data_IF_546990562163
#
_entry.id   IF_546990562163
#
_cell.length_a   1.000
_cell.length_b   1.000
_cell.length_c   1.000
_cell.angle_alpha   90.00
_cell.angle_beta   90.00
_cell.angle_gamma   90.00
#
_symmetry.space_group_name_H-M   'P 1'
#
loop_
_entity.id
_entity.type
_entity.pdbx_description
1 polymer ?
#
# COMPACT_ATOMS: atom_id res chain seq x y z
N UNK A 1 -5.31 1.15 7.98
CA UNK A 1 -4.10 2.22 7.67
C UNK A 1 -3.63 1.99 6.24
N UNK A 2 -3.31 2.70 5.32
CA UNK A 2 -3.02 2.69 4.08
C UNK A 2 -2.65 3.96 3.84
N UNK A 3 -2.07 4.04 2.34
CA UNK A 3 -1.70 5.25 1.91
C UNK A 3 -2.47 5.90 0.17
N UNK A 4 -2.40 6.96 0.03
CA UNK A 4 -2.96 7.80 -1.21
C UNK A 4 -3.01 6.55 -2.52
N UNK A 5 -1.35 6.00 -2.49
CA UNK A 5 -0.45 5.33 -3.92
C UNK A 5 -1.84 4.05 -4.24
N UNK A 6 -1.81 3.35 -2.81
CA UNK A 6 -3.07 2.05 -2.80
C UNK A 6 -4.45 2.62 -3.49
N UNK A 7 -4.73 3.88 -2.93
CA UNK A 7 -5.55 4.01 -4.08
C UNK A 7 -6.10 4.48 -4.94
N UNK A 8 -4.80 5.12 -5.36
CA UNK A 8 -4.59 5.33 -6.69
C UNK A 8 -4.56 4.45 -7.33
N UNK A 9 -3.56 2.91 -6.96
CA UNK A 9 -3.72 2.17 -8.01
C UNK A 9 -4.96 0.84 -7.87
N UNK A 10 -5.65 0.89 -6.51
CA UNK A 10 -7.10 0.43 -6.76
C UNK A 10 -8.15 1.30 -7.96
N UNK A 11 -7.96 2.25 -8.19
CA UNK A 11 -8.85 3.26 -9.24
C UNK A 11 -8.18 2.09 -10.55
N UNK A 12 -6.89 2.83 -10.44
CA UNK A 12 -6.06 2.56 -12.08
C UNK A 12 -5.97 0.91 -12.31
N UNK A 13 -6.04 0.03 -11.43
CA UNK A 13 -6.34 -1.62 -11.56
C UNK A 13 -7.51 -1.39 -11.85
N UNK A 14 -8.59 -1.48 -11.31
CA UNK A 14 -10.21 -1.26 -11.31
C UNK A 14 -10.05 -1.10 -12.51
N UNK A 15 -10.15 -0.53 -13.39
CA UNK A 15 -10.14 0.32 -14.72
C UNK A 15 -9.19 -0.26 -15.76
N UNK A 16 -8.14 -0.71 -15.45
CA UNK A 16 -7.13 -1.33 -16.13
C UNK A 16 -7.55 -2.83 -16.56
N UNK A 17 -7.80 -3.91 -15.36
CA UNK A 17 -8.01 -5.18 -15.74
C UNK A 17 -9.09 -5.50 -15.77
N UNK A 18 -10.08 -4.90 -14.93
CA UNK A 18 -11.53 -4.84 -15.02
C UNK A 18 -12.17 -4.38 -15.74
N UNK A 19 -11.82 -3.31 -16.07
CA UNK A 19 -13.05 -2.43 -17.28
C UNK A 19 -14.22 -1.55 -16.18
N UNK A 20 -13.90 -1.34 -14.99
CA UNK A 20 -14.59 -0.49 -14.12
C UNK A 20 -14.41 0.93 -13.87
N UNK A 21 -15.45 1.55 -14.70
CA UNK A 21 -15.53 2.95 -14.88
C UNK A 21 -14.57 3.66 -13.32
N UNK A 22 -14.04 4.67 -13.66
CA UNK A 22 -13.38 6.09 -12.77
C UNK A 22 -14.17 6.15 -11.57
N UNK A 23 -15.25 6.72 -12.10
CA UNK A 23 -16.92 7.02 -11.06
C UNK A 23 -17.01 5.72 -9.92
N UNK A 24 -17.04 4.73 -10.40
CA UNK A 24 -17.55 3.75 -9.84
C UNK A 24 -16.70 3.49 -8.66
N UNK A 25 -15.08 3.20 -8.54
CA UNK A 25 -13.95 2.87 -8.25
C UNK A 25 -14.18 3.97 -7.23
N UNK A 26 -14.22 5.16 -7.67
CA UNK A 26 -14.02 5.97 -6.76
C UNK A 26 -15.21 6.26 -5.92
N UNK A 27 -16.41 6.24 -6.06
CA UNK A 27 -17.53 6.33 -5.13
C UNK A 27 -17.73 4.89 -4.52
N UNK A 28 -16.91 3.64 -4.32
CA UNK A 28 -17.07 2.75 -3.67
C UNK A 28 -16.02 3.10 -2.52
N UNK A 29 -14.71 3.79 -3.41
CA UNK A 29 -13.59 3.82 -2.32
C UNK A 29 -13.75 4.75 -1.32
N UNK A 30 -14.76 6.24 -1.43
CA UNK A 30 -15.28 7.07 -0.77
C UNK A 30 -16.35 6.72 0.47
N UNK A 31 -16.98 5.96 -0.06
CA UNK A 31 -18.16 5.22 0.34
C UNK A 31 -18.02 3.57 1.25
N UNK A 32 -17.16 2.90 0.89
CA UNK A 32 -17.45 2.28 1.65
C UNK A 32 -15.34 1.33 2.07
N UNK A 33 -14.72 2.41 1.91
CA UNK A 33 -13.18 2.26 1.92
C UNK A 33 -12.55 3.33 2.92
N UNK A 34 -12.72 4.83 2.40
CA UNK A 34 -12.08 6.03 3.38
C UNK A 34 -13.13 5.65 5.24
N UNK A 35 -14.11 5.56 5.44
CA UNK A 35 -14.73 5.51 6.53
C UNK A 35 -13.87 4.87 7.45
N UNK A 36 -13.12 3.98 7.23
CA UNK A 36 -13.09 2.45 8.10
C UNK A 36 -11.43 2.84 7.71
N UNK A 37 -10.59 3.73 6.99
CA UNK A 37 -9.25 3.46 7.33
C UNK A 37 -9.07 4.76 7.28
N UNK A 38 -7.70 4.91 8.16
CA UNK A 38 -6.72 6.20 8.27
C UNK A 38 -6.10 6.19 7.14
N UNK A 39 -5.52 6.92 6.18
CA UNK A 39 -4.73 7.32 4.92
C UNK A 39 -3.80 8.17 5.72
N UNK A 40 -2.41 7.28 5.73
CA UNK A 40 -1.21 7.51 5.85
C UNK A 40 -0.88 9.13 4.76
N UNK A 41 0.04 9.96 5.17
CA UNK A 41 0.87 10.74 4.70
C UNK A 41 2.26 10.53 4.02
N UNK A 42 2.38 11.03 2.73
CA UNK A 42 3.59 10.30 2.16
C UNK A 42 4.14 11.49 1.90
N UNK A 43 5.64 11.44 2.45
CA UNK A 43 6.48 12.89 2.35
C UNK A 43 8.08 12.12 2.38
N UNK A 44 9.21 13.09 2.21
CA UNK A 44 10.42 12.73 2.18
C UNK A 44 11.12 11.66 2.62
N UNK A 45 10.33 11.82 4.02
CA UNK A 45 10.92 10.76 5.15
C UNK A 45 10.77 9.34 4.75
N UNK A 46 8.94 9.35 4.25
CA UNK A 46 8.70 8.00 3.45
C UNK A 46 9.08 7.58 2.11
N UNK A 47 9.60 8.51 1.45
CA UNK A 47 10.81 8.50 0.52
C UNK A 47 11.85 7.65 0.68
N UNK A 48 12.62 8.12 1.71
CA UNK A 48 14.15 8.36 2.36
C UNK A 48 13.89 6.72 2.51
N UNK A 49 12.92 6.06 3.35
CA UNK A 49 12.52 4.83 3.92
C UNK A 49 12.75 3.90 2.46
N UNK A 50 11.69 4.21 1.59
CA UNK A 50 11.47 3.62 0.23
C UNK A 50 12.93 3.37 -0.58
N UNK A 51 13.61 4.52 -0.83
CA UNK A 51 15.10 4.41 -1.36
C UNK A 51 15.62 3.26 -0.44
N UNK A 52 15.83 3.04 0.66
CA UNK A 52 17.04 2.46 1.73
C UNK A 52 16.14 0.67 1.29
N UNK A 53 14.71 0.58 1.41
CA UNK A 53 14.07 -0.44 1.04
C UNK A 53 14.35 -1.25 -0.53
N UNK A 54 14.06 -0.48 -1.45
CA UNK A 54 14.48 -0.55 -3.02
C UNK A 54 15.75 -1.21 -2.72
N UNK A 55 16.78 -0.60 -2.55
CA UNK A 55 18.10 -1.20 -2.36
C UNK A 55 18.55 -1.82 -1.95
N UNK A 56 18.31 -2.60 -0.76
CA UNK A 56 18.23 -3.21 -0.05
C UNK A 56 17.65 -4.93 -0.15
N UNK A 57 16.10 -4.93 -0.58
CA UNK A 57 15.56 -5.58 -0.82
C UNK A 57 14.72 -5.86 -2.03
N UNK A 58 15.02 -5.23 -2.92
CA UNK A 58 14.45 -5.19 -4.57
C UNK A 58 13.27 -5.23 -4.46
N UNK A 59 12.43 -4.40 -4.03
CA UNK A 59 10.76 -4.59 -3.42
C UNK A 59 10.56 -2.79 -4.78
N UNK A 60 9.38 -3.26 -5.30
CA UNK A 60 8.55 -2.06 -6.21
C UNK A 60 8.62 -1.01 -5.54
N UNK A 61 8.86 0.49 -6.01
CA UNK A 61 8.94 1.71 -5.47
C UNK A 61 7.67 1.93 -5.08
N UNK A 62 6.46 1.64 -5.61
CA UNK A 62 5.17 1.81 -4.62
C UNK A 62 5.02 1.08 -3.46
N UNK A 63 5.61 -0.40 -3.54
CA UNK A 63 5.12 -1.35 -2.23
C UNK A 63 6.27 -0.49 -1.04
N UNK A 64 7.51 -0.38 -1.65
CA UNK A 64 8.36 0.12 -0.61
C UNK A 64 7.96 1.55 0.24
N UNK A 65 7.43 2.54 -0.82
CA UNK A 65 6.23 3.40 -0.37
C UNK A 65 5.56 3.67 1.22
N UNK A 66 4.70 2.59 0.26
CA UNK A 66 3.94 1.79 1.03
C UNK A 66 4.37 0.98 2.48
N UNK A 67 5.33 0.40 2.50
CA UNK A 67 6.36 0.15 3.58
C UNK A 67 7.03 1.28 4.63
N UNK A 68 7.75 2.01 3.87
CA UNK A 68 8.13 3.79 4.39
C UNK A 68 7.01 4.09 5.19
N UNK A 69 5.87 4.30 4.59
CA UNK A 69 4.47 4.85 5.85
C UNK A 69 4.33 4.20 6.62
N UNK A 70 4.31 2.89 6.93
CA UNK A 70 4.10 1.79 7.86
C UNK A 70 5.14 1.86 8.96
N UNK A 71 6.45 1.59 8.59
CA UNK A 71 7.63 1.71 9.64
C UNK A 71 7.61 3.24 10.17
N UNK A 72 7.36 4.21 8.96
CA UNK A 72 7.15 5.67 9.83
C UNK A 72 6.07 6.03 10.67
N UNK A 73 5.27 5.22 11.05
CA UNK A 73 3.86 5.17 11.84
C UNK A 73 3.84 4.12 12.85
N UNK A 74 5.12 3.01 12.67
CA UNK A 74 5.02 2.39 14.17
C UNK A 74 4.09 1.11 13.85
N UNK A 75 3.83 0.98 12.37
CA UNK A 75 3.05 -0.60 11.69
C UNK A 75 3.90 -1.39 11.61
N UNK A 76 3.72 -2.50 12.16
CA UNK A 76 4.60 -3.82 12.13
C UNK A 76 3.78 -4.78 11.01
N UNK A 77 2.48 -4.88 10.84
CA UNK A 77 1.66 -6.00 10.25
C UNK A 77 1.22 -4.91 9.12
N UNK A 78 1.65 -6.40 8.10
CA UNK A 78 0.74 -5.63 6.65
C UNK A 78 0.07 -6.94 6.33
N UNK A 79 -1.08 -6.38 5.62
CA UNK A 79 -2.23 -7.42 5.23
C UNK A 79 -2.02 -7.49 3.96
N UNK A 80 -1.57 -8.25 2.68
CA UNK A 80 -1.33 -8.19 1.83
C UNK A 80 -1.53 -9.72 1.27
N UNK A 81 -1.46 -9.84 -0.25
CA UNK A 81 -1.91 -10.97 -1.17
C UNK A 81 0.00 -11.32 -1.22
N UNK A 82 0.51 -10.02 -1.60
CA UNK A 82 1.93 -10.53 -1.73
C UNK A 82 3.19 -10.43 -1.21
N UNK A 83 3.78 -11.67 -1.51
CA UNK A 83 4.77 -12.35 -0.40
C UNK A 83 5.77 -11.66 -0.80
N UNK A 84 6.10 -10.92 -1.42
CA UNK A 84 7.69 -9.96 -1.78
C UNK A 84 7.64 -8.98 0.04
N UNK A 85 6.49 -8.96 0.72
CA UNK A 85 7.02 -7.88 1.99
C UNK A 85 7.03 -9.04 2.77
N UNK A 86 6.86 -10.23 2.62
CA UNK A 86 8.09 -11.47 3.59
C UNK A 86 9.60 -11.09 3.50
N UNK A 87 10.04 -10.28 2.48
CA UNK A 87 11.42 -10.16 2.20
C UNK A 87 12.14 -8.80 3.42
N UNK A 88 10.97 -8.33 4.14
CA UNK A 88 11.38 -7.01 4.43
C UNK A 88 11.49 -7.46 6.14
N UNK A 89 12.50 -7.05 7.06
CA UNK A 89 12.61 -7.94 8.40
C UNK A 89 11.63 -6.67 9.37
N UNK A 90 11.85 -5.66 8.74
CA UNK A 90 10.88 -4.57 10.03
C UNK A 90 9.50 -4.34 9.75
N UNK A 91 8.29 -5.20 8.93
CA UNK A 91 6.80 -5.53 8.78
C UNK A 91 6.87 -7.04 8.28
N UNK A 92 5.74 -7.50 8.81
CA UNK A 92 5.38 -9.18 8.99
C UNK A 92 4.05 -8.92 7.98
N UNK A 93 3.96 -10.05 7.33
CA UNK A 93 2.83 -10.15 6.04
C UNK A 93 1.59 -10.83 7.12
N UNK A 94 0.51 -10.78 6.43
CA UNK A 94 -0.49 -11.49 6.75
C UNK A 94 -1.37 -10.96 5.92
N UNK A 95 -1.43 -12.75 5.49
CA UNK A 95 -2.66 -13.28 4.37
C UNK A 95 -3.62 -14.16 5.05
N UNK A 96 -4.85 -14.56 4.41
CA UNK A 96 -5.54 -15.60 4.28
C UNK A 96 -5.26 -16.72 3.56
N UNK A 97 -4.32 -17.69 4.60
CA UNK A 97 -4.32 -19.07 3.39
C UNK A 97 -5.25 -19.66 3.57
N UNK A 98 -5.64 -20.17 2.53
CA UNK A 98 -7.00 -20.65 1.86
C UNK A 98 -6.71 -22.48 2.32
#
# INVERSE_FOLDING_TARGET
YTDVLVLDELIYVSKRKYNIPYNISIEFTETNILPYVTVLNLGEEEYKYAAEIITKHDLKPSDALHVGAMINNDITLIVSEDGEFDRIPAVKRLWIER
#
